data_IF_630007641594
#
_entry.id   IF_630007641594
#
_cell.length_a   1.000
_cell.length_b   1.000
_cell.length_c   1.000
_cell.angle_alpha   90.00
_cell.angle_beta   90.00
_cell.angle_gamma   90.00
#
_symmetry.space_group_name_H-M   'P 1'
#
loop_
_entity.id
_entity.type
_entity.pdbx_description
1 polymer ?
#
# COMPACT_ATOMS: atom_id res chain seq x y z
N UNK A 1 -2.24 20.69 31.06
CA UNK A 1 -2.17 19.60 30.58
C UNK A 1 -0.63 18.76 30.73
N UNK A 2 0.14 18.91 29.26
CA UNK A 2 1.48 18.53 28.66
C UNK A 2 2.67 18.65 30.37
N UNK A 3 2.92 20.38 30.67
CA UNK A 3 3.44 20.83 31.48
C UNK A 3 3.24 20.03 33.13
N UNK A 4 1.82 20.09 33.47
CA UNK A 4 1.35 19.27 34.67
C UNK A 4 1.36 18.28 34.45
N UNK A 5 1.44 17.48 33.92
CA UNK A 5 1.76 15.67 33.63
C UNK A 5 3.35 15.78 34.07
N UNK A 6 3.90 16.78 33.48
CA UNK A 6 5.73 16.31 33.78
C UNK A 6 6.37 16.60 34.99
N UNK A 7 5.01 17.74 35.82
CA UNK A 7 5.30 18.03 37.40
C UNK A 7 5.04 17.26 38.39
N UNK A 8 4.12 16.20 37.76
CA UNK A 8 3.84 14.83 38.43
C UNK A 8 5.24 14.16 39.35
N UNK A 9 4.89 13.74 41.05
CA UNK A 9 6.20 12.95 41.31
C UNK A 9 6.30 11.93 40.83
N UNK A 10 7.23 11.27 40.98
CA UNK A 10 8.15 10.21 40.20
C UNK A 10 7.54 10.21 38.74
N UNK A 11 7.18 11.22 38.10
CA UNK A 11 7.18 11.07 36.40
C UNK A 11 9.06 11.60 36.19
N UNK A 12 9.78 10.56 35.26
CA UNK A 12 10.64 11.41 34.50
C UNK A 12 10.53 11.60 33.22
N UNK A 13 9.70 11.26 32.38
CA UNK A 13 9.35 11.45 31.19
C UNK A 13 8.06 11.39 30.56
N UNK A 14 7.71 12.42 29.60
CA UNK A 14 6.37 12.28 29.12
C UNK A 14 6.41 12.17 27.41
N UNK A 15 6.41 11.27 26.62
CA UNK A 15 5.83 11.39 25.78
C UNK A 15 5.07 11.18 24.90
N UNK A 16 4.98 11.49 23.61
CA UNK A 16 3.95 11.52 22.53
C UNK A 16 3.79 10.68 21.83
N UNK A 17 3.66 9.54 21.63
CA UNK A 17 3.20 8.31 20.70
C UNK A 17 2.13 8.21 19.89
N UNK A 18 1.65 9.17 19.69
CA UNK A 18 -0.07 9.16 19.05
C UNK A 18 0.52 9.72 17.67
N UNK A 19 -0.04 9.52 16.82
CA UNK A 19 -0.25 10.84 15.48
C UNK A 19 -0.35 11.74 15.68
N UNK A 20 -0.39 12.75 15.49
CA UNK A 20 -0.79 14.60 15.27
C UNK A 20 -1.35 14.89 13.78
N UNK A 21 -2.41 15.66 14.48
CA UNK A 21 -3.03 16.43 13.47
C UNK A 21 -2.08 17.83 12.92
N UNK A 22 -1.26 17.61 12.50
CA UNK A 22 0.07 18.88 12.00
C UNK A 22 -0.83 19.99 11.54
N UNK A 23 -1.93 19.81 10.57
CA UNK A 23 -3.19 21.24 10.54
C UNK A 23 -3.37 22.35 11.41
N UNK A 24 -3.82 21.27 12.43
CA UNK A 24 -3.96 22.25 13.63
C UNK A 24 -2.97 22.55 14.46
N UNK A 25 -1.61 21.41 14.96
CA UNK A 25 -0.35 22.27 15.45
C UNK A 25 0.25 23.19 14.60
N UNK A 26 0.00 23.90 13.31
CA UNK A 26 1.14 24.62 12.76
C UNK A 26 0.53 25.85 13.49
N UNK A 27 -1.18 26.07 13.86
CA UNK A 27 -1.96 27.18 13.82
C UNK A 27 -1.71 27.63 15.60
N UNK A 28 -0.63 26.69 16.26
CA UNK A 28 -0.25 27.14 17.64
C UNK A 28 1.26 26.50 17.57
N UNK A 29 2.49 27.52 17.19
CA UNK A 29 3.97 27.19 17.44
C UNK A 29 3.97 27.43 18.91
N UNK A 30 3.53 27.56 20.15
CA UNK A 30 3.65 27.75 21.34
C UNK A 30 3.51 25.87 21.49
N UNK A 31 2.53 25.18 21.24
CA UNK A 31 2.34 23.58 21.51
C UNK A 31 3.23 23.23 20.76
N UNK A 32 3.47 23.44 19.53
CA UNK A 32 4.83 22.73 19.02
C UNK A 32 6.00 22.93 19.26
N UNK A 33 6.13 23.91 20.04
CA UNK A 33 7.76 24.35 20.79
C UNK A 33 7.62 23.07 21.94
N UNK A 34 6.67 23.31 22.73
CA UNK A 34 6.34 22.43 24.03
C UNK A 34 6.47 20.84 23.67
N UNK A 35 5.79 20.37 22.56
CA UNK A 35 6.12 19.17 22.01
C UNK A 35 7.36 18.58 21.68
N UNK A 36 7.98 19.57 20.61
CA UNK A 36 9.18 18.67 20.40
C UNK A 36 10.67 18.74 21.46
N UNK A 37 10.42 20.11 22.25
CA UNK A 37 11.44 20.46 23.39
C UNK A 37 11.10 19.22 24.26
N UNK A 38 9.86 18.96 24.85
CA UNK A 38 10.04 17.73 26.07
C UNK A 38 9.32 16.61 25.45
N UNK A 39 8.37 16.24 24.67
CA UNK A 39 7.57 15.18 24.31
C UNK A 39 8.41 14.37 23.12
N UNK A 40 8.87 14.34 22.34
CA UNK A 40 9.57 13.94 20.93
C UNK A 40 10.49 13.48 21.58
N UNK A 41 10.77 11.74 21.48
CA UNK A 41 12.23 11.53 21.59
C UNK A 41 13.18 11.40 20.86
N UNK A 42 12.82 11.49 19.47
CA UNK A 42 14.02 11.17 18.28
C UNK A 42 12.70 11.68 17.26
N UNK A 43 11.75 10.54 16.76
CA UNK A 43 10.89 10.45 15.93
C UNK A 43 9.66 11.28 15.85
N UNK A 44 9.20 12.25 15.24
CA UNK A 44 8.00 12.44 15.59
C UNK A 44 7.05 11.70 14.00
N UNK A 45 6.15 10.71 13.74
CA UNK A 45 5.46 10.44 12.88
C UNK A 45 4.18 11.55 12.38
N UNK A 46 4.40 11.68 11.24
CA UNK A 46 3.09 12.53 10.79
C UNK A 46 2.65 11.85 9.62
N UNK A 47 1.78 11.90 9.35
CA UNK A 47 0.83 11.51 7.65
C UNK A 47 0.22 12.50 7.15
N UNK A 48 1.35 13.27 6.32
CA UNK A 48 1.04 14.21 5.08
C UNK A 48 0.05 12.97 4.23
N UNK A 49 -0.41 11.81 4.17
CA UNK A 49 -0.89 10.77 3.05
C UNK A 49 -0.73 11.09 1.30
N UNK A 50 -0.76 12.23 1.07
CA UNK A 50 -0.42 12.25 -0.37
C UNK A 50 0.26 13.55 -0.77
N UNK A 51 0.64 14.58 -1.85
CA UNK A 51 0.83 15.45 -2.12
C UNK A 51 -0.27 16.38 -2.88
N UNK A 52 -0.57 15.29 -3.98
CA UNK A 52 -2.21 15.99 -4.38
C UNK A 52 -2.98 15.97 -4.05
N UNK A 53 -4.37 17.27 -4.60
CA UNK A 53 -5.40 17.50 -3.63
C UNK A 53 -6.68 15.98 -4.12
N UNK A 54 -6.58 15.85 -5.21
CA UNK A 54 -7.33 14.44 -5.57
C UNK A 54 -7.28 13.68 -4.59
N UNK A 55 -6.28 12.67 -3.77
CA UNK A 55 -6.89 12.23 -3.10
C UNK A 55 -6.74 12.94 -1.66
N UNK A 56 -6.39 14.50 -1.66
CA UNK A 56 -6.18 14.84 0.06
C UNK A 56 -7.49 14.99 0.07
N UNK A 57 -8.18 15.61 -0.55
CA UNK A 57 -9.96 15.99 -1.04
C UNK A 57 -10.10 14.75 -0.16
N UNK A 58 -10.22 13.48 -1.01
CA UNK A 58 -11.30 12.43 -0.12
C UNK A 58 -10.60 12.05 1.23
N UNK A 59 -9.74 12.29 1.31
CA UNK A 59 -8.89 11.90 3.28
C UNK A 59 -9.04 13.13 3.81
N UNK A 60 -9.87 14.36 3.18
CA UNK A 60 -10.24 15.72 4.62
C UNK A 60 -8.74 15.85 5.12
N UNK A 61 -7.75 16.06 4.03
CA UNK A 61 -6.34 16.31 4.43
C UNK A 61 -5.89 17.70 3.73
N UNK A 62 -5.11 18.68 4.48
CA UNK A 62 -4.69 20.18 3.46
C UNK A 62 -3.76 19.75 2.74
N UNK A 63 -3.54 20.49 1.79
CA UNK A 63 -2.58 20.12 0.97
C UNK A 63 -1.17 20.23 1.42
N UNK A 64 0.15 19.77 0.77
CA UNK A 64 1.21 18.97 1.17
C UNK A 64 2.08 20.67 1.85
N UNK A 65 1.50 22.11 1.74
CA UNK A 65 2.14 23.12 1.89
C UNK A 65 2.05 23.12 3.29
N UNK A 66 0.95 22.72 4.03
CA UNK A 66 1.04 22.57 5.82
C UNK A 66 1.88 21.71 6.54
N UNK A 67 1.90 20.92 5.49
CA UNK A 67 3.76 19.63 6.15
C UNK A 67 4.76 20.80 5.97
N UNK A 68 4.86 21.22 5.06
CA UNK A 68 6.17 22.21 4.78
C UNK A 68 6.17 23.14 5.84
N UNK A 69 5.11 23.39 6.08
CA UNK A 69 5.29 25.02 7.22
C UNK A 69 5.77 23.94 8.63
N UNK A 70 5.16 22.79 9.22
CA UNK A 70 5.02 22.17 10.13
C UNK A 70 6.73 21.77 10.66
N UNK A 71 7.20 21.15 8.96
CA UNK A 71 8.53 20.80 9.38
C UNK A 71 9.46 21.86 9.58
N UNK A 72 9.10 23.14 9.20
CA UNK A 72 10.00 24.29 9.29
C UNK A 72 10.01 24.60 10.81
N UNK A 73 8.79 24.85 11.55
CA UNK A 73 8.16 25.16 12.95
C UNK A 73 9.41 23.86 13.69
N UNK A 74 9.28 22.79 13.31
CA UNK A 74 10.09 21.24 14.32
C UNK A 74 11.33 21.48 14.20
N UNK A 75 11.83 21.50 12.47
CA UNK A 75 13.13 21.51 12.57
C UNK A 75 13.72 22.61 13.39
N UNK A 76 13.00 24.00 13.33
CA UNK A 76 13.76 25.55 14.12
C UNK A 76 13.90 25.08 15.55
N UNK A 77 12.61 24.17 16.22
CA UNK A 77 12.29 24.21 17.79
C UNK A 77 13.40 22.95 18.10
N UNK A 78 13.27 22.24 17.18
CA UNK A 78 14.63 20.95 17.33
C UNK A 78 15.79 21.73 17.60
N UNK A 79 15.96 22.33 16.74
CA UNK A 79 17.32 23.26 16.86
C UNK A 79 17.62 23.82 17.85
N UNK A 80 16.73 24.46 18.55
CA UNK A 80 16.78 25.52 19.83
C UNK A 80 16.95 24.59 20.96
N UNK A 81 15.77 23.19 20.93
CA UNK A 81 16.52 22.45 22.08
C UNK A 81 17.56 21.80 21.97
N UNK A 82 18.31 22.18 20.98
CA UNK A 82 19.74 20.70 21.12
C UNK A 82 19.41 19.56 20.85
N UNK A 83 18.48 19.59 20.20
CA UNK A 83 18.13 17.85 19.72
C UNK A 83 18.19 17.55 17.90
N UNK A 84 18.36 15.82 18.27
CA UNK A 84 18.72 15.68 16.61
C UNK A 84 17.46 14.98 16.69
N UNK A 85 16.68 15.28 16.08
CA UNK A 85 14.77 14.84 16.12
C UNK A 85 14.65 14.84 14.39
N UNK A 86 13.82 13.73 14.01
CA UNK A 86 13.49 13.60 12.27
C UNK A 86 11.66 13.14 12.27
N UNK A 87 11.60 14.10 11.23
CA UNK A 87 10.37 13.95 10.64
C UNK A 87 9.69 12.17 9.72
N UNK A 88 9.22 11.28 10.41
CA UNK A 88 9.07 10.33 9.71
C UNK A 88 7.74 10.67 8.55
N UNK A 89 7.49 10.61 7.67
CA UNK A 89 6.04 10.92 6.85
C UNK A 89 5.88 9.91 6.26
N UNK A 90 4.13 9.52 6.78
CA UNK A 90 3.55 8.28 5.83
C UNK A 90 2.60 8.66 4.70
N UNK A 91 3.04 8.08 3.82
CA UNK A 91 2.14 8.47 2.34
C UNK A 91 1.34 6.83 2.17
N UNK A 92 0.12 7.45 1.65
CA UNK A 92 -0.57 5.91 0.96
C UNK A 92 -0.59 5.96 -0.33
N UNK A 93 -0.67 4.61 -0.89
CA UNK A 93 -1.19 4.64 -2.39
C UNK A 93 -2.18 3.76 -3.17
N UNK A 94 -2.93 4.25 -3.79
CA UNK A 94 -3.74 4.07 -4.24
C UNK A 94 -5.18 4.10 -3.37
N UNK A 95 -5.44 5.04 -2.75
CA UNK A 95 -6.36 5.54 -2.21
C UNK A 95 -7.12 5.27 -3.61
N UNK A 96 -8.86 5.90 -3.04
CA UNK A 96 -10.05 5.95 -3.71
C UNK A 96 -9.62 7.59 -4.21
N UNK A 97 -9.76 8.03 -5.37
CA UNK A 97 -9.39 9.07 -5.96
C UNK A 97 -8.27 9.35 -6.72
N UNK A 98 -7.35 8.55 -6.26
CA UNK A 98 -6.05 8.96 -7.05
C UNK A 98 -6.02 8.36 -7.85
N UNK A 99 -5.09 9.25 -9.24
CA UNK A 99 -4.86 8.84 -10.38
C UNK A 99 -3.14 8.83 -10.24
N UNK A 100 -2.69 7.78 -12.05
CA UNK A 100 -1.35 7.70 -11.72
C UNK A 100 -0.80 8.51 -11.79
N UNK A 101 -0.87 10.11 -12.46
CA UNK A 101 -0.40 11.07 -12.83
C UNK A 101 -0.32 11.90 -11.05
N UNK A 102 -1.18 11.14 -10.21
CA UNK A 102 -1.28 12.02 -8.95
C UNK A 102 0.31 10.97 -8.08
N UNK A 103 0.42 9.94 -8.20
CA UNK A 103 1.46 8.95 -7.74
C UNK A 103 2.87 9.20 -8.59
N UNK A 104 2.49 10.17 -9.77
CA UNK A 104 4.04 10.06 -10.33
C UNK A 104 4.30 11.16 -9.63
N UNK A 105 3.41 12.64 -9.85
CA UNK A 105 3.83 13.46 -8.64
C UNK A 105 4.63 13.75 -7.38
N UNK A 106 3.47 12.68 -6.49
CA UNK A 106 4.35 12.34 -5.02
C UNK A 106 5.53 11.69 -5.32
N UNK A 107 5.51 10.97 -6.15
CA UNK A 107 6.86 9.97 -6.26
C UNK A 107 7.86 11.51 -6.72
N UNK A 108 7.47 12.16 -7.71
CA UNK A 108 8.80 13.53 -7.65
C UNK A 108 9.13 14.45 -6.69
N UNK A 109 8.30 14.77 -5.68
CA UNK A 109 8.15 15.60 -4.47
C UNK A 109 8.79 14.45 -3.60
N UNK A 110 8.81 12.97 -3.39
CA UNK A 110 9.35 12.22 -2.58
C UNK A 110 10.92 12.58 -2.97
N UNK A 111 11.30 12.38 -4.22
CA UNK A 111 12.51 12.07 -4.83
C UNK A 111 13.20 13.50 -4.34
N UNK A 112 12.57 14.84 -4.77
CA UNK A 112 13.15 16.25 -4.56
C UNK A 112 13.36 16.36 -2.41
N UNK A 113 12.63 15.59 -2.26
CA UNK A 113 12.68 15.72 -0.53
C UNK A 113 13.99 14.09 -0.49
N UNK A 114 14.20 14.09 -1.00
CA UNK A 114 15.56 12.63 -0.31
C UNK A 114 14.74 11.38 0.05
N UNK A 115 13.46 11.46 0.15
CA UNK A 115 12.82 10.39 0.71
C UNK A 115 12.51 9.30 0.24
N UNK A 116 13.57 7.97 0.71
CA UNK A 116 13.18 7.05 0.14
C UNK A 116 12.42 6.10 1.54
N UNK A 117 10.93 5.68 0.49
CA UNK A 117 10.31 5.09 1.64
C UNK A 117 10.71 3.58 1.74
N UNK A 118 11.00 2.57 2.53
CA UNK A 118 11.47 0.87 2.09
C UNK A 118 9.32 0.21 2.38
N UNK A 119 9.01 0.66 3.33
CA UNK A 119 8.16 0.42 3.83
C UNK A 119 6.51 1.17 2.61
N UNK A 120 6.00 0.58 2.16
CA UNK A 120 4.75 1.58 1.42
C UNK A 120 3.51 0.36 1.77
N UNK A 121 2.34 1.88 2.15
CA UNK A 121 1.07 0.97 2.37
C UNK A 121 0.63 1.83 1.22
N UNK A 122 -0.61 0.69 0.42
CA UNK A 122 -1.75 1.02 -0.78
C UNK A 122 -2.91 0.68 0.69
N UNK A 123 -3.67 1.46 0.08
CA UNK A 123 -5.50 1.51 0.55
C UNK A 123 -5.62 0.05 0.58
N UNK A 124 -6.48 -0.23 1.80
CA UNK A 124 -6.85 -1.84 1.61
C UNK A 124 -8.97 -1.21 2.16
N UNK A 125 -9.61 -1.58 1.89
CA UNK A 125 -11.23 -1.10 2.14
C UNK A 125 -11.21 -2.21 2.89
N UNK A 126 -11.16 -1.51 4.60
CA UNK A 126 -11.48 -1.57 5.98
C UNK A 126 -13.20 -1.25 6.22
N UNK A 127 -13.72 -2.20 6.57
CA UNK A 127 -15.31 -1.70 7.11
C UNK A 127 -15.28 0.03 8.18
N UNK A 128 -16.70 0.33 7.92
CA UNK A 128 -16.83 1.80 8.79
C UNK A 128 -16.10 2.78 8.53
N UNK A 129 -15.29 2.90 7.31
CA UNK A 129 -14.47 3.96 6.87
C UNK A 129 -15.39 4.57 5.39
N UNK A 130 -14.98 6.23 5.12
CA UNK A 130 -15.52 6.91 4.63
C UNK A 130 -15.16 6.34 2.99
N UNK A 131 -13.53 6.48 2.44
CA UNK A 131 -12.34 5.80 1.95
C UNK A 131 -13.17 4.65 0.83
N UNK A 132 -13.41 3.05 1.91
CA UNK A 132 -14.29 2.43 2.05
C UNK A 132 -16.02 2.05 1.00
N UNK A 133 -16.39 2.85 1.51
CA UNK A 133 -17.90 3.78 0.97
C UNK A 133 -17.72 4.45 -0.60
N UNK A 134 -16.18 5.20 -0.73
CA UNK A 134 -15.93 5.49 -2.29
C UNK A 134 -15.46 3.87 -2.95
N UNK A 135 -14.58 3.02 -2.76
CA UNK A 135 -13.90 2.36 -3.13
C UNK A 135 -15.37 1.54 -3.60
N UNK A 136 -16.22 1.26 -2.65
CA UNK A 136 -17.25 0.57 -3.64
C UNK A 136 -18.40 1.04 -4.12
N UNK A 137 -18.43 2.05 -3.85
CA UNK A 137 -20.06 2.74 -4.73
C UNK A 137 -19.31 3.75 -5.85
N UNK A 138 -17.87 4.10 -5.69
CA UNK A 138 -17.92 5.12 -7.02
C UNK A 138 -18.14 6.61 -6.83
N UNK A 139 -18.63 6.36 -5.58
CA UNK A 139 -19.07 8.08 -5.10
C UNK A 139 -18.42 8.59 -3.88
N UNK A 140 -18.51 9.95 -4.23
CA UNK A 140 -17.85 10.76 -2.90
C UNK A 140 -19.17 11.14 -1.52
N UNK A 141 -19.22 9.98 -0.76
CA UNK A 141 -19.78 10.44 0.42
C UNK A 141 -20.20 11.89 1.10
N UNK A 142 -18.95 12.92 1.02
CA UNK A 142 -18.81 14.13 1.68
C UNK A 142 -19.33 14.84 0.96
N UNK A 143 -19.96 14.76 -0.39
CA UNK A 143 -20.71 15.46 -0.77
C UNK A 143 -22.05 15.02 -1.06
N UNK A 144 -23.06 16.30 -0.90
CA UNK A 144 -24.04 15.75 -1.04
C UNK A 144 -24.95 14.94 -2.41
N UNK A 145 -25.31 13.53 -2.16
CA UNK A 145 -25.57 13.02 -2.94
C UNK A 145 -27.67 13.51 -3.31
N UNK A 146 -27.01 13.70 -5.02
CA UNK A 146 -28.94 13.69 -5.64
C UNK A 146 -28.80 12.71 -6.52
N UNK A 147 -30.15 12.43 -6.88
CA UNK A 147 -30.38 11.44 -8.36
C UNK A 147 -30.46 12.01 -9.63
N UNK A 148 -30.99 13.69 -8.88
CA UNK A 148 -30.99 14.72 -10.38
C UNK A 148 -29.44 15.18 -10.64
N UNK A 149 -28.81 15.30 -9.58
CA UNK A 149 -27.60 15.96 -10.36
C UNK A 149 -26.52 14.80 -10.07
N UNK A 150 -25.47 14.98 -11.09
CA UNK A 150 -24.61 14.01 -11.13
C UNK A 150 -23.74 13.84 -10.16
N UNK A 151 -23.70 13.02 -8.92
CA UNK A 151 -22.72 12.99 -8.41
C UNK A 151 -21.29 12.86 -8.47
N UNK A 152 -20.21 13.30 -7.88
CA UNK A 152 -19.03 12.98 -7.81
C UNK A 152 -18.50 11.56 -8.14
N UNK A 153 -18.17 11.38 -9.30
CA UNK A 153 -17.74 9.77 -9.31
C UNK A 153 -15.67 9.98 -8.83
N UNK A 154 -16.50 8.55 -7.71
CA UNK A 154 -14.63 8.91 -7.35
C UNK A 154 -13.85 7.09 -8.28
N UNK A 155 -13.00 7.75 -8.92
CA UNK A 155 -12.63 6.11 -9.82
C UNK A 155 -11.68 5.64 -8.92
N UNK A 156 -11.37 4.15 -8.41
CA UNK A 156 -10.82 3.59 -7.32
C UNK A 156 -9.77 2.57 -7.89
N UNK A 157 -8.46 2.42 -7.92
CA UNK A 157 -7.54 1.53 -8.21
C UNK A 157 -7.86 0.07 -7.63
N UNK A 158 -8.25 -0.70 -7.91
CA UNK A 158 -8.57 -2.19 -7.51
C UNK A 158 -7.82 -3.06 -8.50
N UNK A 159 -7.37 -3.14 -9.43
CA UNK A 159 -6.49 -3.69 -10.75
C UNK A 159 -5.02 -4.24 -9.50
N UNK A 160 -4.87 -5.35 -10.02
CA UNK A 160 -3.48 -5.35 -9.36
C UNK A 160 -2.45 -5.07 -10.31
N UNK A 161 -1.89 -4.73 -11.03
CA UNK A 161 -1.28 -3.94 -12.12
C UNK A 161 -0.88 -2.52 -11.46
N UNK A 162 -2.00 -2.14 -11.56
CA UNK A 162 -2.47 -0.35 -11.47
C UNK A 162 -1.61 -0.30 -9.55
N UNK A 163 -2.17 -0.75 -9.00
CA UNK A 163 -2.48 -1.13 -7.42
C UNK A 163 -0.55 -1.08 -7.37
N UNK A 164 -0.21 -2.61 -8.11
CA UNK A 164 1.50 -2.19 -8.08
C UNK A 164 2.41 -1.61 -8.65
N UNK A 165 1.76 -0.43 -9.74
CA UNK A 165 2.22 0.64 -10.25
C UNK A 165 1.99 2.27 -9.25
N UNK A 166 0.95 1.82 -8.31
CA UNK A 166 0.95 3.20 -7.42
C UNK A 166 2.27 2.71 -6.69
N UNK A 167 2.15 1.54 -5.78
CA UNK A 167 2.87 0.91 -4.71
C UNK A 167 4.41 1.38 -5.40
N UNK A 168 4.76 1.09 -6.94
CA UNK A 168 6.24 1.68 -7.44
C UNK A 168 6.62 2.66 -7.23
N UNK A 169 5.62 3.90 -7.52
CA UNK A 169 5.96 5.15 -7.53
C UNK A 169 6.38 5.47 -6.42
N UNK A 170 6.06 5.21 -5.20
CA UNK A 170 6.50 5.43 -3.29
C UNK A 170 7.77 4.79 -3.23
N UNK A 171 7.98 4.04 -4.11
CA UNK A 171 9.56 3.34 -3.87
C UNK A 171 10.21 3.45 -5.29
N UNK A 172 10.44 4.50 -6.05
CA UNK A 172 10.95 5.22 -6.96
C UNK A 172 12.72 4.78 -7.24
N UNK A 173 13.31 4.67 -5.86
CA UNK A 173 14.41 4.44 -6.26
C UNK A 173 14.67 3.03 -5.96
N UNK A 174 13.86 2.08 -5.76
CA UNK A 174 14.24 0.50 -6.39
C UNK A 174 14.15 -0.17 -7.65
N UNK A 175 15.56 -0.38 -8.03
CA UNK A 175 15.39 -1.41 -9.18
C UNK A 175 14.53 -2.40 -9.77
N UNK A 176 13.71 -3.02 -8.85
CA UNK A 176 12.79 -3.99 -9.40
C UNK A 176 11.72 -3.33 -9.61
N UNK A 177 11.47 -1.83 -9.76
CA UNK A 177 10.32 -1.16 -9.62
C UNK A 177 10.33 -0.11 -11.15
N UNK A 178 11.76 -0.07 -11.52
CA UNK A 178 12.21 0.57 -13.40
C UNK A 178 11.65 0.38 -14.22
N UNK A 179 11.40 -1.07 -14.54
CA UNK A 179 10.76 -1.54 -15.74
C UNK A 179 9.27 -0.95 -16.11
N UNK A 180 8.54 -1.33 -14.71
CA UNK A 180 7.04 -1.38 -14.63
C UNK A 180 6.92 0.26 -14.83
N UNK A 181 8.15 1.46 -14.00
CA UNK A 181 7.78 2.65 -14.22
C UNK A 181 8.44 3.38 -15.42
N UNK A 182 9.08 2.81 -16.16
CA UNK A 182 9.23 3.27 -17.55
C UNK A 182 8.03 2.48 -18.40
N UNK A 183 7.79 2.09 -18.51
CA UNK A 183 6.66 1.46 -19.29
C UNK A 183 5.66 2.76 -18.70
N UNK A 184 5.60 2.76 -17.82
CA UNK A 184 4.06 4.16 -16.76
C UNK A 184 4.45 5.12 -17.49
N UNK A 185 5.60 5.73 -17.17
CA UNK A 185 6.24 6.88 -17.57
C UNK A 185 5.80 7.29 -19.62
N UNK A 186 6.52 6.31 -20.22
CA UNK A 186 6.45 6.15 -21.95
C UNK A 186 4.73 6.05 -21.66
N UNK A 187 4.00 5.60 -21.09
CA UNK A 187 2.51 5.66 -21.97
C UNK A 187 1.86 6.71 -21.13
N UNK A 188 2.13 7.75 -20.16
CA UNK A 188 1.68 8.48 -19.67
C UNK A 188 2.46 10.06 -20.60
N UNK A 189 3.01 9.53 -21.62
CA UNK A 189 3.76 11.05 -22.24
C UNK A 189 5.07 11.62 -21.49
N UNK A 190 5.42 11.21 -20.60
CA UNK A 190 6.59 11.47 -19.66
C UNK A 190 7.40 11.38 -19.34
N UNK A 191 8.15 10.21 -20.74
CA UNK A 191 9.42 9.87 -21.09
C UNK A 191 10.33 10.81 -20.89
N UNK A 192 10.69 12.51 -20.49
CA UNK A 192 11.41 13.48 -19.87
C UNK A 192 11.44 13.22 -18.62
N UNK A 193 11.12 11.98 -17.55
CA UNK A 193 11.19 11.96 -16.49
C UNK A 193 12.08 10.51 -16.40
N UNK A 194 12.78 9.84 -17.64
CA UNK A 194 13.38 8.75 -17.32
C UNK A 194 14.76 9.25 -17.58
N UNK A 195 16.09 9.09 -17.07
CA UNK A 195 17.81 8.89 -16.68
C UNK A 195 18.44 9.49 -16.00
N UNK A 196 19.55 9.71 -16.21
CA UNK A 196 20.21 9.95 -14.93
C UNK A 196 20.28 11.72 -14.41
N UNK A 197 19.62 12.72 -15.03
CA UNK A 197 19.19 14.09 -14.76
C UNK A 197 18.57 14.47 -13.26
N UNK A 198 18.89 15.19 -12.31
CA UNK A 198 18.54 15.27 -10.88
C UNK A 198 16.60 15.53 -11.16
N UNK A 199 16.17 16.06 -12.41
CA UNK A 199 14.98 16.43 -12.43
C UNK A 199 14.36 15.12 -12.55
N UNK A 200 14.82 13.81 -12.72
CA UNK A 200 13.94 12.66 -14.13
C UNK A 200 13.87 11.61 -12.45
N UNK A 201 12.88 10.90 -12.92
CA UNK A 201 12.40 9.93 -12.09
C UNK A 201 13.47 8.65 -11.62
N UNK A 202 13.49 8.13 -12.51
CA UNK A 202 13.93 6.88 -12.67
C UNK A 202 15.30 6.84 -14.04
N UNK A 203 16.14 6.24 -13.70
CA UNK A 203 17.37 6.11 -14.75
C UNK A 203 16.90 5.04 -16.13
N UNK A 204 17.47 5.14 -17.41
CA UNK A 204 16.84 4.76 -18.49
C UNK A 204 17.46 3.26 -18.60
N UNK A 205 18.51 3.06 -17.76
CA UNK A 205 19.08 1.24 -17.82
C UNK A 205 18.97 0.86 -16.12
N UNK A 206 19.08 -0.64 -16.44
CA UNK A 206 18.92 -1.30 -15.44
C UNK A 206 20.25 -1.10 -14.96
N UNK A 207 20.41 -1.68 -12.94
CA UNK A 207 22.00 -2.14 -12.84
C UNK A 207 22.12 -3.48 -13.81
N UNK A 208 23.53 -4.15 -13.66
CA UNK A 208 23.97 -5.57 -14.57
C UNK A 208 23.66 -6.25 -13.04
N UNK A 209 23.16 -6.36 -11.82
CA UNK A 209 23.09 -6.57 -10.49
C UNK A 209 22.07 -6.09 -9.24
N UNK A 210 20.55 -6.71 -10.13
CA UNK A 210 20.14 -5.92 -8.75
C UNK A 210 20.24 -6.51 -7.20
N UNK A 211 20.95 -5.62 -6.63
CA UNK A 211 21.56 -5.81 -5.03
C UNK A 211 20.36 -4.64 -4.48
N UNK A 212 19.51 -4.66 -4.45
CA UNK A 212 18.84 -3.71 -3.35
C UNK A 212 17.82 -4.95 -1.85
N UNK A 213 18.76 -5.06 -1.28
CA UNK A 213 18.85 -5.31 -0.04
C UNK A 213 17.79 -5.00 1.01
N UNK A 214 16.46 -4.77 0.76
CA UNK A 214 15.60 -3.92 2.14
C UNK A 214 15.93 -4.28 3.54
N UNK A 215 15.94 -3.58 4.36
CA UNK A 215 16.79 -3.49 5.82
C UNK A 215 16.46 -4.95 6.44
N UNK A 216 15.32 -5.28 5.98
CA UNK A 216 14.65 -5.78 6.83
C UNK A 216 14.95 -7.14 6.29
N UNK A 217 15.96 -7.80 4.82
CA UNK A 217 16.02 -8.91 4.64
C UNK A 217 17.65 -8.60 5.19
N UNK A 218 18.04 -7.96 5.77
CA UNK A 218 19.75 -7.85 6.51
C UNK A 218 19.20 -8.90 7.59
N UNK A 219 18.45 -8.90 8.37
CA UNK A 219 18.24 -9.34 9.79
C UNK A 219 17.59 -10.36 9.57
N UNK A 220 17.03 -11.35 8.20
CA UNK A 220 16.26 -12.42 7.79
C UNK A 220 17.38 -14.06 7.12
N UNK A 221 18.72 -13.01 6.63
CA UNK A 221 19.35 -13.74 6.46
C UNK A 221 20.42 -14.97 6.97
N UNK A 222 20.27 -14.17 8.27
CA UNK A 222 21.11 -15.59 9.38
C UNK A 222 19.81 -16.40 10.24
N UNK A 223 18.36 -16.84 9.49
CA UNK A 223 17.58 -17.63 9.68
C UNK A 223 18.28 -19.02 9.36
N UNK A 224 19.07 -19.74 10.67
CA UNK A 224 19.30 -20.62 10.29
C UNK A 224 18.62 -21.84 9.99
N UNK A 225 19.15 -22.51 8.57
CA UNK A 225 18.78 -23.72 7.97
C UNK A 225 17.81 -24.36 9.09
N UNK A 226 16.58 -24.18 8.90
CA UNK A 226 15.21 -25.15 9.52
C UNK A 226 15.33 -26.74 9.43
N UNK A 227 16.23 -27.07 10.36
CA UNK A 227 16.40 -28.53 10.31
C UNK A 227 14.72 -29.17 10.56
N UNK A 228 14.51 -30.00 9.86
CA UNK A 228 12.68 -30.26 9.61
C UNK A 228 13.01 -30.94 10.71
N UNK A 229 12.23 -29.91 11.98
CA UNK A 229 11.79 -30.06 13.42
C UNK A 229 10.20 -29.83 13.47
N UNK A 230 9.68 -31.23 13.50
CA UNK A 230 8.22 -31.69 13.87
C UNK A 230 7.65 -30.61 14.37
N UNK A 231 6.49 -29.64 13.95
CA UNK A 231 6.04 -28.84 14.66
C UNK A 231 5.00 -29.46 15.46
N UNK A 232 5.26 -29.76 16.78
CA UNK A 232 3.91 -30.14 18.13
C UNK A 232 2.92 -28.19 18.46
N UNK A 233 1.88 -28.72 17.66
CA UNK A 233 0.86 -27.75 18.23
C UNK A 233 0.46 -28.42 19.65
N UNK A 234 0.33 -27.46 20.13
CA UNK A 234 0.02 -27.67 22.15
C UNK A 234 -1.63 -27.29 21.71
N UNK A 235 -2.20 -28.27 21.18
CA UNK A 235 -3.79 -28.18 21.24
C UNK A 235 -4.23 -28.14 22.41
N UNK A 236 -5.23 -27.19 22.86
CA UNK A 236 -5.73 -26.98 24.18
C UNK A 236 -7.20 -27.72 24.72
N UNK A 237 -6.40 -28.87 25.86
CA UNK A 237 -6.51 -29.48 26.43
C UNK A 237 -8.52 -30.34 26.86
N UNK A 238 -9.34 -30.43 25.60
CA UNK A 238 -10.63 -30.93 25.31
C UNK A 238 -10.51 -32.38 25.20
N UNK A 239 -11.03 -33.26 26.69
CA UNK A 239 -10.76 -34.74 26.65
C UNK A 239 -11.18 -35.41 24.93
N UNK A 240 -10.66 -36.25 24.47
CA UNK A 240 -11.65 -36.86 23.11
C UNK A 240 -12.70 -37.64 23.25
N UNK A 241 -13.76 -37.18 22.41
CA UNK A 241 -15.58 -37.46 23.07
C UNK A 241 -15.20 -39.62 22.69
N UNK A 242 -15.81 -40.26 24.35
CA UNK A 242 -15.57 -41.81 23.67
C UNK A 242 -17.11 -42.25 23.17
N UNK A 243 -17.17 -42.65 21.73
CA UNK A 243 -17.67 -43.45 20.75
C UNK A 243 -17.35 -44.21 19.81
N UNK A 244 -17.64 -44.69 19.51
CA UNK A 244 -16.12 -45.14 18.63
C UNK A 244 -16.25 -45.27 16.95
N UNK A 245 -15.45 -44.91 16.45
CA UNK A 245 -15.31 -45.36 15.42
C UNK A 245 -13.66 -45.65 14.41
N UNK A 246 -14.13 -47.13 13.38
CA UNK A 246 -13.01 -47.87 13.75
C UNK A 246 -11.27 -47.41 13.00
N UNK A 247 -9.94 -47.70 13.53
CA UNK A 247 -8.97 -47.12 12.80
C UNK A 247 -8.54 -48.13 11.20
N UNK A 248 -9.17 -47.59 10.33
CA UNK A 248 -7.98 -48.49 9.27
C UNK A 248 -6.53 -48.02 9.46
N UNK A 249 -5.97 -48.94 9.50
CA UNK A 249 -4.24 -49.28 9.41
C UNK A 249 -3.81 -49.00 8.13
N UNK A 250 -3.36 -48.29 7.36
CA UNK A 250 -2.67 -48.35 6.12
C UNK A 250 -1.19 -49.62 6.08
N UNK A 251 -1.30 -50.31 6.14
CA UNK A 251 0.28 -51.33 5.65
C UNK A 251 0.65 -50.63 4.64
N UNK A 252 2.17 -50.39 4.78
CA UNK A 252 2.98 -50.50 3.66
C UNK A 252 3.69 -51.54 3.37
N UNK A 253 3.70 -52.24 2.40
CA UNK A 253 4.85 -53.13 1.92
C UNK A 253 5.44 -52.70 0.77
N UNK A 254 6.93 -52.95 0.14
CA UNK A 254 7.71 -52.43 -0.77
C UNK A 254 7.68 -53.68 -1.91
N UNK A 255 7.66 -53.41 -3.14
CA UNK A 255 8.43 -54.72 -3.74
C UNK A 255 8.37 -55.25 -4.97
N UNK A 256 8.25 -55.23 -6.14
CA UNK A 256 9.11 -56.12 -6.95
C UNK A 256 8.46 -56.05 -8.63
N UNK A 257 8.99 -56.04 -9.83
CA UNK A 257 9.28 -56.35 -10.77
C UNK A 257 8.18 -56.63 -11.86
N UNK A 258 8.75 -56.44 -13.13
CA UNK A 258 8.46 -56.53 -14.43
C UNK A 258 6.67 -56.11 -15.03
N UNK A 259 7.15 -54.98 -16.03
CA UNK A 259 8.27 -55.52 -17.42
C UNK A 259 7.56 -55.62 -18.35
N UNK A 260 7.00 -55.14 -19.39
CA UNK A 260 6.04 -55.11 -20.55
C UNK A 260 5.92 -53.62 -21.08
N UNK A 261 6.07 -53.59 -22.94
CA UNK A 261 5.47 -52.56 -23.55
C UNK A 261 4.48 -53.22 -24.17
N UNK A 262 3.81 -51.49 -23.99
CA UNK A 262 3.13 -51.10 -25.91
C UNK A 262 2.45 -50.01 -25.89
N UNK A 263 2.50 -49.15 -27.12
CA UNK A 263 2.03 -48.04 -27.57
C UNK A 263 1.00 -47.96 -28.29
N UNK A 264 0.00 -47.11 -28.51
CA UNK A 264 -1.02 -46.45 -28.57
C UNK A 264 -2.04 -46.51 -29.53
N UNK A 265 -3.77 -46.53 -29.69
CA UNK A 265 -4.78 -46.45 -30.62
C UNK A 265 -5.36 -45.80 -30.47
N UNK A 266 -5.40 -44.53 -30.87
CA UNK A 266 -6.04 -44.23 -32.05
C UNK A 266 -7.37 -43.81 -32.09
N UNK A 267 -8.21 -42.35 -32.68
CA UNK A 267 -9.02 -42.13 -33.42
C UNK A 267 -10.44 -41.99 -32.43
N UNK A 268 -11.47 -41.09 -32.71
CA UNK A 268 -11.75 -40.14 -33.83
C UNK A 268 -12.57 -39.00 -33.77
N UNK A 269 -12.18 -38.28 -34.52
CA UNK A 269 -13.56 -37.02 -34.97
C UNK A 269 -14.57 -37.44 -35.03
N UNK A 270 -15.20 -36.18 -34.69
CA UNK A 270 -16.89 -36.06 -35.04
C UNK A 270 -16.74 -34.13 -35.26
N UNK A 271 -16.64 -33.48 -36.48
CA UNK A 271 -17.63 -32.55 -36.50
C UNK A 271 -19.11 -32.37 -37.66
N UNK A 272 -20.22 -31.54 -36.78
CA UNK A 272 -21.31 -31.05 -37.68
C UNK A 272 -21.73 -30.28 -36.77
N UNK A 273 -22.69 -28.75 -37.31
CA UNK A 273 -22.82 -28.29 -38.40
C UNK A 273 -23.20 -26.71 -38.20
N UNK A 274 -23.09 -26.16 -39.57
CA UNK A 274 -23.41 -24.80 -39.60
C UNK A 274 -25.02 -24.88 -39.63
N UNK A 275 -25.77 -23.81 -39.23
CA UNK A 275 -26.97 -23.65 -40.10
C UNK A 275 -27.55 -21.79 -39.63
N UNK A 276 -27.61 -21.38 -41.16
CA UNK A 276 -27.96 -20.09 -41.39
C UNK A 276 -29.88 -20.27 -41.90
N UNK A 277 -29.67 -18.76 -40.90
CA UNK A 277 -31.06 -18.67 -41.19
C UNK A 277 -31.75 -17.15 -40.82
N UNK A 278 -31.81 -16.18 -42.12
CA UNK A 278 -32.07 -14.58 -42.06
C UNK A 278 -33.66 -14.70 -41.85
N UNK A 279 -34.18 -13.49 -41.52
CA UNK A 279 -35.41 -13.09 -41.56
C UNK A 279 -35.35 -11.75 -40.45
N UNK A 280 -36.09 -10.54 -41.34
CA UNK A 280 -36.15 -9.28 -40.53
C UNK A 280 -37.86 -9.18 -39.88
N UNK A 281 -37.89 -8.44 -39.36
CA UNK A 281 -39.43 -7.54 -38.87
C UNK A 281 -39.53 -6.86 -38.06
N UNK A 282 -39.72 -5.44 -38.55
CA UNK A 282 -39.60 -4.18 -37.08
C UNK A 282 -41.06 -4.74 -36.26
N UNK A 283 -40.95 -4.06 -35.02
CA UNK A 283 -41.96 -2.71 -34.64
C UNK A 283 -41.99 -2.60 -33.04
N UNK A 284 -41.79 -1.76 -32.90
CA UNK A 284 -42.69 -1.34 -31.53
C UNK A 284 -43.41 -1.77 -30.27
N UNK A 285 -42.86 -1.69 -29.33
CA UNK A 285 -43.74 -0.74 -28.37
C UNK A 285 -42.59 -0.81 -27.12
N UNK A 286 -42.39 0.52 -26.36
CA UNK A 286 -42.98 0.85 -24.76
C UNK A 286 -42.60 -0.08 -23.66
N UNK A 287 -42.20 0.51 -22.58
CA UNK A 287 -42.12 0.86 -21.42
C UNK A 287 -42.32 -0.34 -20.13
N UNK A 288 -41.61 -0.83 -19.66
CA UNK A 288 -41.21 -0.39 -18.20
C UNK A 288 -39.68 -0.26 -17.52
#
# INVERSE_FOLDING_TARGET
LYREARQLEGVKKVLIASGLRYDLAVEDPEYVRELVTHHVGGYLKIAPEHTERGPLDHMMKPGIGTYDEFKKMFERFSKEAGKDQYLIPYFIAAHPGTTDEDMMNLALWLKRNEFKADQVQAFYPSPMATATAMYHTGRNPLKRQSYKRSAEKVESVKGERQRRLHKAFLRWHDPDNWPLLREALKQMGRADLIGDKPHQLIPETQPDQAEYASPRRKNSGQAMKSRRGKLLTQHTGLPPRSNGGAQMKSQTSAGSTAGSKTKPNTGSNAKLGKGRGKARAKTRHQIR
#
